data_IF_085787509835
#
_entry.id   IF_085787509835
#
_cell.length_a   1.000
_cell.length_b   1.000
_cell.length_c   1.000
_cell.angle_alpha   90.00
_cell.angle_beta   90.00
_cell.angle_gamma   90.00
#
_symmetry.space_group_name_H-M   'P 1'
#
loop_
_entity.id
_entity.type
_entity.pdbx_description
1 polymer ?
#
# COMPACT_ATOMS: atom_id res chain seq x y z
N UNK A 1 -7.77 -9.44 16.54
CA UNK A 1 -9.06 -8.94 15.56
C UNK A 1 -8.22 -9.36 14.62
N UNK A 2 -9.24 -9.98 13.62
CA UNK A 2 -8.96 -10.49 12.51
C UNK A 2 -8.89 -9.36 11.24
N UNK A 3 -8.22 -8.06 11.24
CA UNK A 3 -8.54 -6.95 10.42
C UNK A 3 -7.48 -7.68 8.97
N UNK A 4 -6.98 -8.73 9.37
CA UNK A 4 -6.06 -8.71 7.88
C UNK A 4 -6.59 -9.37 6.69
N UNK A 5 -8.06 -9.77 6.79
CA UNK A 5 -8.75 -10.80 5.36
C UNK A 5 -9.54 -9.31 5.03
N UNK A 6 -10.38 -8.30 5.67
CA UNK A 6 -11.09 -7.58 5.44
C UNK A 6 -10.22 -6.47 4.61
N UNK A 7 -9.59 -6.07 5.06
CA UNK A 7 -8.46 -4.50 4.61
C UNK A 7 -8.12 -5.45 3.61
N UNK A 8 -7.23 -6.66 3.47
CA UNK A 8 -6.76 -6.80 2.05
C UNK A 8 -7.91 -7.03 1.07
N UNK A 9 -8.59 -7.88 1.15
CA UNK A 9 -9.92 -7.90 0.09
C UNK A 9 -10.21 -6.07 -0.39
N UNK A 10 -10.38 -5.35 0.25
CA UNK A 10 -10.39 -4.09 0.01
C UNK A 10 -10.05 -3.18 -0.50
N UNK A 11 -8.36 -3.71 -0.49
CA UNK A 11 -7.29 -3.00 -1.07
C UNK A 11 -6.96 -3.65 -2.29
N UNK A 12 -7.65 -5.11 -2.61
CA UNK A 12 -7.35 -5.45 -3.87
C UNK A 12 -8.64 -5.15 -4.54
N UNK A 13 -10.15 -4.72 -4.39
CA UNK A 13 -10.81 -4.02 -5.06
C UNK A 13 -10.80 -2.94 -5.38
N UNK A 14 -9.80 -2.24 -4.73
CA UNK A 14 -9.51 -0.58 -4.82
C UNK A 14 -8.92 -0.69 -6.03
N UNK A 15 -7.31 -1.60 -6.11
CA UNK A 15 -6.16 -1.76 -6.97
C UNK A 15 -7.27 -2.27 -8.43
N UNK A 16 -8.05 -3.17 -8.36
CA UNK A 16 -8.74 -2.87 -9.75
C UNK A 16 -9.41 -2.14 -10.03
N UNK A 17 -10.13 -1.57 -9.47
CA UNK A 17 -10.66 -0.09 -9.65
C UNK A 17 -9.84 0.93 -10.55
N UNK A 18 -8.80 0.80 -9.66
CA UNK A 18 -7.65 1.97 -10.00
C UNK A 18 -7.32 1.21 -11.87
N UNK A 19 -6.72 0.05 -11.93
CA UNK A 19 -6.42 -0.39 -12.83
C UNK A 19 -7.58 -0.26 -13.94
N UNK A 20 -8.62 -0.30 -14.02
CA UNK A 20 -9.85 0.04 -14.81
C UNK A 20 -10.04 1.46 -15.22
N UNK A 21 -9.72 2.04 -14.70
CA UNK A 21 -9.60 3.68 -14.61
C UNK A 21 -7.88 4.01 -15.65
N UNK A 22 -7.38 3.22 -15.69
CA UNK A 22 -5.80 3.48 -16.17
C UNK A 22 -4.82 4.21 -15.42
N UNK A 23 -4.91 4.01 -13.77
CA UNK A 23 -4.27 4.42 -13.09
C UNK A 23 -2.98 3.77 -12.53
N UNK A 24 -1.78 3.93 -13.62
CA UNK A 24 -0.54 3.25 -13.32
C UNK A 24 -0.14 3.49 -12.61
N UNK A 25 0.29 4.09 -11.05
CA UNK A 25 0.83 4.16 -10.28
C UNK A 25 0.02 5.09 -9.01
N UNK A 26 0.21 4.47 -7.87
CA UNK A 26 -0.28 4.70 -6.83
C UNK A 26 1.05 5.15 -5.22
N UNK A 27 0.74 5.68 -5.03
CA UNK A 27 1.55 5.93 -3.55
C UNK A 27 0.87 6.05 -2.21
N UNK A 28 1.24 4.68 -1.39
CA UNK A 28 0.84 5.25 -0.24
C UNK A 28 1.72 5.20 0.91
N UNK A 29 1.20 6.04 2.05
CA UNK A 29 1.80 6.10 3.34
C UNK A 29 1.39 5.20 4.50
N UNK A 30 2.00 4.71 5.25
CA UNK A 30 1.95 4.55 6.85
C UNK A 30 2.98 4.60 7.88
N UNK A 31 2.66 4.61 9.34
CA UNK A 31 3.53 4.67 10.04
C UNK A 31 4.64 3.46 9.97
N UNK A 32 5.56 3.65 10.60
CA UNK A 32 6.54 2.43 10.56
C UNK A 32 6.90 1.57 11.60
N UNK A 33 5.87 1.61 12.46
CA UNK A 33 5.73 0.75 13.65
C UNK A 33 3.97 0.20 13.20
N UNK A 34 3.34 0.63 12.03
CA UNK A 34 2.14 -0.13 11.91
C UNK A 34 2.31 -1.15 10.81
N UNK A 35 2.50 -2.66 11.76
CA UNK A 35 2.95 -4.05 11.45
C UNK A 35 1.85 -4.39 10.34
N UNK A 36 0.67 -3.91 10.81
CA UNK A 36 -0.22 -4.83 9.88
C UNK A 36 -1.08 -4.50 9.05
N UNK A 37 -0.50 -2.88 8.51
CA UNK A 37 -1.07 -2.38 6.69
C UNK A 37 0.79 -2.55 5.59
N UNK A 38 1.36 -2.87 6.70
CA UNK A 38 2.81 -2.74 5.99
C UNK A 38 2.79 -4.67 5.28
N UNK A 39 2.48 -5.28 6.18
CA UNK A 39 2.10 -6.62 5.63
C UNK A 39 0.73 -6.55 4.65
N UNK A 40 -0.20 -5.52 4.57
CA UNK A 40 -1.23 -5.68 3.71
C UNK A 40 -0.48 -5.05 1.93
N UNK A 41 0.00 -4.16 2.62
CA UNK A 41 0.49 -3.37 1.10
C UNK A 41 2.05 -4.05 0.83
N UNK A 42 2.62 -5.06 1.51
CA UNK A 42 3.69 -5.79 0.69
C UNK A 42 2.74 -7.32 -0.07
N UNK A 43 1.47 -7.94 0.61
CA UNK A 43 0.51 -8.95 -0.30
C UNK A 43 0.35 -7.94 -1.57
N UNK A 44 0.03 -7.00 -1.93
CA UNK A 44 -0.70 -6.44 -2.83
C UNK A 44 0.43 -5.32 -3.59
N UNK A 45 1.25 -5.72 -3.53
CA UNK A 45 2.53 -5.36 -4.95
C UNK A 45 3.26 -4.06 -4.65
N UNK A 46 2.93 -3.55 -3.50
CA UNK A 46 3.62 -2.32 -2.66
C UNK A 46 5.04 -2.31 -2.57
N UNK A 47 5.91 -1.65 -2.78
CA UNK A 47 7.21 -1.68 -2.69
C UNK A 47 7.65 -0.17 -1.86
N UNK A 48 8.13 -0.94 -0.80
CA UNK A 48 8.96 0.70 0.18
C UNK A 48 9.67 1.76 -0.80
N UNK A 49 9.31 2.65 -0.41
CA UNK A 49 10.66 4.11 -0.97
C UNK A 49 11.88 3.88 -0.12
N UNK A 50 13.10 3.90 -0.50
CA UNK A 50 13.78 3.81 0.51
C UNK A 50 14.24 5.15 0.63
N UNK A 51 14.06 5.86 -0.24
CA UNK A 51 14.17 7.36 -0.52
C UNK A 51 13.56 8.55 0.41
N UNK A 52 12.72 7.52 1.62
CA UNK A 52 11.55 8.58 2.41
C UNK A 52 12.28 9.38 3.10
N UNK A 53 12.77 10.29 3.06
CA UNK A 53 13.76 11.26 3.65
C UNK A 53 13.00 12.38 4.08
N UNK A 54 11.59 12.53 3.96
CA UNK A 54 10.68 13.43 3.68
C UNK A 54 9.73 13.75 5.78
N UNK A 55 9.64 12.41 6.35
CA UNK A 55 8.72 12.59 7.27
C UNK A 55 9.37 11.62 8.48
N UNK A 56 9.56 11.75 9.66
CA UNK A 56 9.72 10.95 10.55
C UNK A 56 8.56 9.99 10.68
N UNK A 57 9.21 8.60 10.80
CA UNK A 57 8.00 7.81 11.27
C UNK A 57 6.89 7.44 10.47
N UNK A 58 7.32 8.09 8.92
CA UNK A 58 6.37 7.36 7.94
C UNK A 58 6.90 6.68 7.02
N UNK A 59 6.61 5.56 6.76
CA UNK A 59 6.90 5.05 5.70
C UNK A 59 6.27 5.30 4.15
N UNK A 60 6.96 5.72 2.61
CA UNK A 60 6.38 5.66 1.94
C UNK A 60 6.39 4.16 0.93
N UNK A 61 5.66 4.22 0.29
CA UNK A 61 5.07 2.64 -0.68
C UNK A 61 4.75 3.12 -1.81
N UNK A 62 5.07 2.26 -2.94
CA UNK A 62 4.84 3.24 -4.75
C UNK A 62 3.84 1.49 -4.67
N UNK A 63 2.90 1.64 -5.70
CA UNK A 63 2.44 0.31 -6.43
C UNK A 63 2.56 0.98 -7.66
N UNK A 64 3.38 -0.25 -8.75
CA UNK A 64 2.89 0.09 -9.83
C UNK A 64 1.82 -0.88 -10.80
N UNK A 65 0.54 -0.57 -10.84
CA UNK A 65 0.08 -1.11 -12.11
C UNK A 65 0.23 -1.42 -13.18
N UNK A 66 0.50 -2.51 -13.49
CA UNK A 66 0.17 -3.06 -14.90
C UNK A 66 -1.03 -3.31 -15.72
#
# INVERSE_FOLDING_TARGET
YSGNSYGNEAMKLLINILRENGINTVNGYCQSDNTAIIKIMGKNGFIRDSNNIEMPNVNKYTLTIK
#
